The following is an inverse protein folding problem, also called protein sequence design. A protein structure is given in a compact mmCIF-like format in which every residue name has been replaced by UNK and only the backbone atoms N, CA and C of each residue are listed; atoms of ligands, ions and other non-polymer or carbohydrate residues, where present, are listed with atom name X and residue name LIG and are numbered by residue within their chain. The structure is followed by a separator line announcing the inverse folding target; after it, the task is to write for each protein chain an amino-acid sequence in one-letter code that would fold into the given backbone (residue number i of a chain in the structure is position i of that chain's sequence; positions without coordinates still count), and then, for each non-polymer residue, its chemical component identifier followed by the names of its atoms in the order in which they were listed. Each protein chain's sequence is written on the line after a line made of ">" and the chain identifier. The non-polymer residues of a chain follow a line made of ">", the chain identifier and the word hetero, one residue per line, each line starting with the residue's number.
data_IF_585007961614
#
_entry.id   IF_585007961614
#
_cell.length_a   1.000
_cell.length_b   1.000
_cell.length_c   1.000
_cell.angle_alpha   90.00
_cell.angle_beta   90.00
_cell.angle_gamma   90.00
#
_symmetry.space_group_name_H-M   'P 1'
#
loop_
_entity.id
_entity.type
_entity.pdbx_description
1 polymer ?
#
# COMPACT_ATOMS: atom_id res chain seq x y z
N UNK A 1 37.61 -10.66 13.57
CA UNK A 1 36.78 -11.34 14.09
C UNK A 1 35.85 -11.34 12.99
N UNK A 2 35.04 -12.38 12.44
CA UNK A 2 34.00 -12.38 10.98
C UNK A 2 32.84 -12.35 11.94
N UNK A 3 32.34 -11.73 11.48
CA UNK A 3 30.45 -11.51 12.29
C UNK A 3 29.55 -12.66 11.32
N UNK A 4 29.19 -13.46 11.70
CA UNK A 4 28.31 -14.81 10.91
C UNK A 4 26.73 -13.70 10.19
N UNK A 5 27.21 -13.82 8.96
CA UNK A 5 25.99 -13.52 7.89
C UNK A 5 24.56 -14.54 8.87
N UNK A 6 23.68 -13.12 9.12
CA UNK A 6 22.60 -13.93 9.38
C UNK A 6 21.56 -14.83 8.24
N UNK A 7 21.45 -15.94 8.07
CA UNK A 7 20.56 -16.57 7.03
C UNK A 7 19.89 -15.52 6.48
N UNK A 8 19.41 -14.97 5.54
CA UNK A 8 18.54 -14.70 4.63
C UNK A 8 17.68 -15.74 4.71
N UNK A 9 16.59 -16.08 5.34
CA UNK A 9 15.71 -17.10 5.27
C UNK A 9 14.98 -16.47 3.61
N UNK A 10 15.64 -17.44 2.69
CA UNK A 10 14.80 -17.19 1.58
C UNK A 10 13.41 -17.57 1.62
N UNK A 11 12.73 -16.97 2.00
CA UNK A 11 11.60 -16.88 2.14
C UNK A 11 10.63 -16.35 0.86
N UNK A 12 10.25 -17.87 -0.03
CA UNK A 12 10.04 -17.53 -1.72
C UNK A 12 8.98 -16.52 -1.84
N UNK A 13 9.04 -15.51 -2.68
CA UNK A 13 8.33 -14.70 -3.07
C UNK A 13 6.87 -14.98 -2.77
N UNK A 14 6.01 -14.46 -2.21
CA UNK A 14 4.39 -14.82 -2.17
C UNK A 14 4.07 -13.81 -3.18
N UNK A 15 3.61 -14.67 -4.63
CA UNK A 15 3.06 -14.37 -5.82
C UNK A 15 1.39 -14.76 -5.69
N UNK A 16 0.95 -13.74 -5.76
CA UNK A 16 -0.29 -14.01 -5.92
C UNK A 16 -1.57 -13.12 -7.00
N UNK A 17 -2.58 -13.25 -7.35
CA UNK A 17 -3.42 -12.47 -8.42
C UNK A 17 -4.20 -12.05 -7.43
N UNK A 18 -4.50 -10.78 -7.58
CA UNK A 18 -5.14 -9.71 -7.65
C UNK A 18 -5.55 -8.80 -7.99
N UNK A 19 -6.02 -7.92 -7.72
CA UNK A 19 -6.87 -6.29 -8.12
C UNK A 19 -6.31 -5.11 -7.42
N UNK A 20 -5.56 -4.49 -7.82
CA UNK A 20 -4.83 -3.02 -7.39
C UNK A 20 -5.82 -2.30 -8.05
N UNK A 21 -6.46 -1.32 -7.10
CA UNK A 21 -7.14 -0.05 -7.02
C UNK A 21 -6.03 1.14 -6.88
N UNK A 22 -5.76 1.76 -7.69
CA UNK A 22 -5.07 3.33 -7.74
C UNK A 22 -6.20 4.36 -7.43
N UNK A 23 -5.88 5.28 -6.57
CA UNK A 23 -5.96 6.31 -6.51
C UNK A 23 -5.37 7.61 -6.25
N UNK A 24 -5.13 8.71 -7.14
CA UNK A 24 -4.64 9.83 -6.24
C UNK A 24 -4.99 10.46 -5.50
N UNK A 25 -4.99 10.82 -4.42
CA UNK A 25 -5.63 11.69 -3.25
C UNK A 25 -4.45 12.88 -2.82
N UNK A 26 -5.55 14.12 -2.81
CA UNK A 26 -5.04 15.80 -2.53
C UNK A 26 -4.34 16.06 -1.03
N UNK A 27 -3.15 15.69 -0.91
CA UNK A 27 -2.80 15.78 0.47
C UNK A 27 -2.28 16.80 1.13
N UNK A 28 -1.95 17.14 1.99
CA UNK A 28 -1.67 18.82 2.55
C UNK A 28 -0.44 18.92 1.65
N UNK A 29 0.76 18.07 1.84
CA UNK A 29 2.26 18.18 1.16
C UNK A 29 1.88 17.77 -0.44
N UNK A 30 1.26 17.75 -0.89
CA UNK A 30 1.18 17.23 -2.49
C UNK A 30 0.37 16.13 -2.82
N UNK A 31 0.33 16.04 -4.76
CA UNK A 31 -0.96 14.61 -4.81
C UNK A 31 0.00 13.42 -4.33
N UNK A 32 -0.48 12.79 -4.03
CA UNK A 32 -0.14 11.04 -3.40
C UNK A 32 -0.74 10.30 -3.83
N UNK A 33 -0.54 9.05 -4.38
CA UNK A 33 -1.28 7.59 -4.63
C UNK A 33 -1.17 6.91 -3.79
N UNK A 34 -2.09 5.94 -3.27
CA UNK A 34 -2.91 5.20 -2.78
C UNK A 34 -3.07 3.75 -3.39
N UNK A 35 -2.76 2.57 -3.11
CA UNK A 35 -2.98 1.52 -3.95
C UNK A 35 -3.85 0.82 -2.83
N UNK A 36 -5.16 0.06 -2.93
CA UNK A 36 -5.78 -0.77 -2.54
C UNK A 36 -5.72 -2.46 -3.27
N UNK A 37 -4.93 -3.09 -2.55
CA UNK A 37 -4.90 -4.91 -3.40
C UNK A 37 -5.62 -5.57 -2.73
N UNK A 38 -6.77 -5.62 -3.01
CA UNK A 38 -7.72 -7.10 -2.99
C UNK A 38 -7.12 -8.67 -3.89
N UNK A 39 -6.62 -9.43 -2.73
CA UNK A 39 -6.52 -10.54 -3.39
C UNK A 39 -7.19 -11.70 -2.37
N UNK A 40 -7.19 -13.04 -2.50
CA UNK A 40 -7.62 -14.21 -1.95
C UNK A 40 -7.51 -14.42 -0.04
N UNK A 41 -5.90 -13.57 -0.34
CA UNK A 41 -5.35 -13.55 1.13
C UNK A 41 -5.90 -12.59 1.88
N UNK A 42 -6.61 -11.82 1.26
CA UNK A 42 -7.09 -10.78 1.70
C UNK A 42 -7.08 -8.86 1.40
N UNK A 43 -7.56 -8.48 2.13
CA UNK A 43 -7.78 -6.90 1.22
C UNK A 43 -6.91 -5.87 2.10
N UNK A 44 -5.60 -5.48 1.30
CA UNK A 44 -4.12 -4.32 2.06
C UNK A 44 -3.79 -3.54 1.25
N UNK A 45 -3.38 -2.10 2.29
CA UNK A 45 -3.20 -0.76 1.62
C UNK A 45 -1.57 -0.80 0.85
N UNK A 46 -1.77 -0.68 0.39
CA UNK A 46 -0.38 -0.41 -0.65
C UNK A 46 -0.06 1.21 -0.85
N UNK A 47 1.00 1.65 -0.19
CA UNK A 47 1.33 3.14 -0.22
C UNK A 47 3.21 2.78 -0.51
N UNK A 48 3.04 2.39 -1.69
CA UNK A 48 4.38 2.32 -2.52
C UNK A 48 4.50 3.61 -3.50
N UNK A 49 6.32 4.13 -3.80
CA UNK A 49 6.61 4.94 -4.37
C UNK A 49 6.11 5.06 -5.95
N UNK A 50 6.59 3.40 -5.87
CA UNK A 50 6.18 2.92 -7.28
C UNK A 50 4.52 3.19 -7.89
N UNK A 51 4.12 3.53 -7.13
CA UNK A 51 2.21 3.26 -7.62
C UNK A 51 1.96 4.98 -8.14
N UNK A 52 2.52 5.53 -8.19
CA UNK A 52 3.24 7.21 -8.85
C UNK A 52 3.16 7.06 -10.14
N UNK A 53 3.91 6.58 -10.72
CA UNK A 53 3.54 6.06 -11.92
C UNK A 53 2.18 5.49 -12.71
N UNK A 54 1.74 4.88 -12.58
CA UNK A 54 0.82 4.48 -13.12
C UNK A 54 -0.38 5.40 -12.62
N UNK A 55 -1.26 6.14 -13.96
CA UNK A 55 -2.91 6.56 -13.68
C UNK A 55 -3.70 6.12 -12.80
N UNK A 56 -4.01 6.86 -12.11
CA UNK A 56 -5.82 6.26 -10.96
C UNK A 56 -6.72 5.33 -12.37
N UNK A 57 -6.95 4.34 -11.42
CA UNK A 57 -7.08 3.02 -12.25
C UNK A 57 -7.43 1.75 -11.41
N UNK A 58 -8.08 0.74 -12.23
CA UNK A 58 -8.38 -0.50 -11.64
C UNK A 58 -7.48 -1.60 -12.07
N UNK A 59 -6.32 -2.03 -11.93
CA UNK A 59 -5.80 -2.97 -12.48
C UNK A 59 -5.77 -4.51 -11.65
N UNK A 60 -6.06 -5.41 -12.77
CA UNK A 60 -5.64 -6.71 -12.32
C UNK A 60 -4.62 -6.77 -12.53
N UNK A 61 -4.02 -8.10 -11.81
CA UNK A 61 -2.81 -8.12 -12.01
C UNK A 61 -2.31 -9.43 -10.84
N UNK A 62 -0.78 -9.71 -11.40
CA UNK A 62 0.06 -10.56 -10.09
C UNK A 62 0.89 -9.43 -9.70
N UNK A 63 0.63 -10.18 -7.89
CA UNK A 63 1.64 -9.02 -7.23
C UNK A 63 2.49 -9.62 -6.13
N UNK A 64 3.66 -9.16 -6.37
CA UNK A 64 4.59 -10.36 -5.23
C UNK A 64 4.69 -9.43 -4.26
N UNK A 65 4.01 -10.22 -2.97
CA UNK A 65 4.17 -9.75 -1.76
C UNK A 65 5.55 -9.85 -0.93
N UNK A 66 6.14 -8.94 -0.54
CA UNK A 66 7.37 -9.07 0.43
C UNK A 66 7.30 -9.75 1.52
N UNK A 67 5.78 -8.62 2.05
CA UNK A 67 5.78 -8.79 3.46
C UNK A 67 4.35 -8.36 4.00
N UNK A 68 3.26 -8.34 4.63
CA UNK A 68 2.10 -8.13 5.36
C UNK A 68 2.20 -7.62 6.32
N UNK A 69 2.17 -6.35 6.95
CA UNK A 69 2.20 -5.86 8.65
C UNK A 69 1.09 -4.66 8.67
N UNK A 70 0.70 -4.63 9.82
CA UNK A 70 0.19 -3.58 10.29
C UNK A 70 0.66 -2.42 10.85
N UNK A 71 -0.17 -1.37 10.32
CA UNK A 71 0.33 0.21 10.49
C UNK A 71 -0.53 0.56 11.38
N UNK A 72 -0.24 0.90 12.53
CA UNK A 72 -1.22 2.24 13.02
C UNK A 72 -0.38 3.49 13.33
N UNK A 73 -1.36 4.67 13.16
CA UNK A 73 -1.19 5.66 13.30
C UNK A 73 -2.17 6.87 14.04
N UNK A 74 -1.99 7.68 14.91
CA UNK A 74 -2.74 8.21 15.48
C UNK A 74 -4.27 9.09 14.63
N UNK A 75 -4.95 9.34 14.66
CA UNK A 75 -5.91 10.08 13.88
C UNK A 75 -6.57 11.01 14.85
N UNK A 76 -7.46 12.05 14.62
CA UNK A 76 -8.25 12.99 15.55
C UNK A 76 -8.77 12.50 16.53
N UNK A 77 -8.81 11.88 17.39
CA UNK A 77 -9.67 11.39 18.66
C UNK A 77 -8.98 10.03 18.71
N UNK A 78 -8.21 8.47 18.25
CA UNK A 78 -7.96 7.68 18.35
C UNK A 78 -7.08 7.15 17.69
N UNK A 79 -6.97 5.93 17.69
CA UNK A 79 -5.85 5.48 16.63
C UNK A 79 -6.40 4.51 15.42
N UNK A 80 -5.75 4.71 14.01
CA UNK A 80 -6.04 3.92 12.94
C UNK A 80 -4.96 2.63 13.23
N UNK A 81 -6.05 1.96 12.28
CA UNK A 81 -4.86 0.69 12.09
C UNK A 81 -5.29 0.27 10.53
N UNK A 82 -4.40 -0.31 9.53
CA UNK A 82 -4.26 -0.60 8.55
C UNK A 82 -3.40 -1.79 8.17
N UNK A 83 -4.19 -2.89 7.66
CA UNK A 83 -2.85 -3.62 7.36
C UNK A 83 -2.51 -3.39 6.16
N UNK A 84 -0.94 -3.39 5.82
CA UNK A 84 -0.59 -2.81 4.56
C UNK A 84 0.54 -4.11 4.06
N UNK A 85 0.46 -3.97 2.82
CA UNK A 85 1.39 -5.69 1.79
C UNK A 85 2.63 -4.47 1.48
N UNK A 86 3.44 -4.59 1.45
CA UNK A 86 5.23 -4.09 0.83
C UNK A 86 5.15 -5.40 -0.37
N UNK A 87 5.20 -4.70 -1.56
CA UNK A 87 5.40 -5.29 -2.61
C UNK A 87 6.90 -5.19 -3.07
N UNK A 88 7.87 -6.36 -3.79
CA UNK A 88 8.91 -6.20 -4.63
C UNK A 88 8.97 -6.07 -5.87
N UNK A 89 7.52 -6.53 -6.45
CA UNK A 89 7.01 -6.49 -7.67
C UNK A 89 5.67 -6.48 -7.97
N UNK A 90 5.30 -5.54 -9.36
CA UNK A 90 3.80 -6.27 -9.87
C UNK A 90 3.61 -6.00 -11.31
N UNK A 91 2.85 -6.95 -11.84
CA UNK A 91 2.29 -7.15 -13.23
C UNK A 91 1.42 -6.48 -13.48
N UNK A 92 0.60 -5.43 -14.03
CA UNK A 92 -0.37 -5.03 -14.17
C UNK A 92 -0.93 -4.70 -15.46
N UNK A 93 -2.07 -5.69 -15.68
CA UNK A 93 -2.86 -6.27 -17.22
C UNK A 93 -4.14 -5.30 -17.10
N UNK A 94 -3.98 -4.66 -18.27
CA UNK A 94 -5.24 -3.84 -18.57
C UNK A 94 -5.69 -3.04 -17.23
N UNK A 95 -6.35 -1.78 -17.66
CA UNK A 95 -6.93 -0.61 -17.10
C UNK A 95 -8.83 -0.43 -17.14
N UNK A 96 -9.41 -0.70 -15.73
CA UNK A 96 -10.42 -0.48 -15.61
C UNK A 96 -10.69 1.13 -14.79
N UNK A 97 -11.56 1.60 -15.39
CA UNK A 97 -11.80 3.06 -14.75
C UNK A 97 -12.70 2.47 -13.22
N UNK A 98 -12.24 3.45 -12.48
CA UNK A 98 -12.51 3.30 -11.02
C UNK A 98 -13.98 3.74 -11.08
N UNK A 99 -15.19 2.98 -9.83
CA UNK A 99 -16.20 3.21 -9.81
C UNK A 99 -16.28 4.32 -8.65
N UNK A 100 -17.76 4.93 -8.74
CA UNK A 100 -17.97 5.68 -7.55
C UNK A 100 -17.90 5.31 -6.17
N UNK A 101 -17.79 4.00 -5.98
CA UNK A 101 -18.31 3.54 -4.62
C UNK A 101 -16.84 2.92 -4.18
N UNK A 102 -16.10 2.83 -5.27
CA UNK A 102 -14.62 2.36 -5.27
C UNK A 102 -13.75 3.47 -4.66
N UNK A 103 -14.01 4.34 -5.39
CA UNK A 103 -12.96 6.17 -5.43
C UNK A 103 -13.75 6.78 -3.52
N UNK A 104 -14.78 6.38 -2.68
CA UNK A 104 -15.15 6.87 -2.03
C UNK A 104 -14.86 5.77 -0.84
N UNK A 105 -14.75 4.41 -0.98
CA UNK A 105 -13.62 3.69 0.12
C UNK A 105 -12.24 4.29 0.75
N UNK A 106 -11.59 4.68 -0.16
CA UNK A 106 -10.76 5.94 0.02
C UNK A 106 -10.36 6.87 1.01
N UNK A 107 -11.80 7.68 0.38
CA UNK A 107 -12.24 9.02 1.36
C UNK A 107 -11.87 8.75 2.58
N UNK A 108 -12.10 7.26 3.25
CA UNK A 108 -12.31 6.97 4.72
C UNK A 108 -11.22 6.70 5.18
N UNK A 109 -9.99 6.48 4.52
CA UNK A 109 -8.62 5.85 5.30
C UNK A 109 -7.70 7.09 4.64
N UNK A 110 -7.52 8.12 4.06
CA UNK A 110 -7.16 9.01 3.22
C UNK A 110 -6.21 9.85 4.44
N UNK A 111 -4.58 9.17 5.12
CA UNK A 111 -3.85 10.01 5.73
C UNK A 111 -2.45 9.49 4.90
N UNK A 112 -2.06 10.95 4.75
CA UNK A 112 -0.72 11.01 3.59
C UNK A 112 0.37 10.45 4.24
N UNK A 113 1.05 9.67 3.43
CA UNK A 113 1.89 8.65 3.83
C UNK A 113 3.12 9.62 4.91
N UNK A 114 3.59 10.83 4.14
CA UNK A 114 4.28 11.80 5.06
C UNK A 114 3.92 12.41 6.12
N UNK A 115 2.51 12.95 6.45
CA UNK A 115 1.71 13.39 7.97
C UNK A 115 2.14 12.21 8.49
N UNK A 116 2.40 10.95 8.30
CA UNK A 116 2.32 9.65 8.81
C UNK A 116 4.00 9.60 9.76
N UNK A 117 4.67 9.61 8.86
CA UNK A 117 5.78 9.56 9.35
C UNK A 117 6.76 11.08 10.17
N UNK A 118 5.83 12.29 9.96
CA UNK A 118 6.28 12.98 10.50
C UNK A 118 5.67 13.29 12.51
N UNK A 119 4.58 12.31 12.11
CA UNK A 119 3.99 11.93 13.68
C UNK A 119 4.50 11.36 14.66
N UNK A 120 5.35 9.98 13.92
CA UNK A 120 6.10 9.06 14.42
C UNK A 120 7.26 9.66 15.68
N UNK A 121 7.78 10.87 15.26
CA UNK A 121 9.38 11.61 15.99
C UNK A 121 8.77 11.79 17.20
N UNK A 122 8.95 11.96 18.44
CA UNK A 122 8.80 12.40 19.64
C UNK A 122 10.11 13.52 19.75
N UNK A 123 9.11 14.85 19.91
CA UNK A 123 10.37 16.03 20.35
C UNK A 123 11.30 15.21 21.46
#
# INVERSE_FOLDING_TARGET
>A
MATPSASEKSVAPIVVPGQLTLRTIRGKNGPFTVGRLATHLGTFEVKDPELEQYPEGKYDGEFIIRYIFPKSYPVGGGMRFEIRASLDGMTLNGIDKLSRDEARSFATQDVDPLDEEQGAQPA
#
